data_IF_434190067898
#
_entry.id   IF_434190067898
#
_cell.length_a   1.000
_cell.length_b   1.000
_cell.length_c   1.000
_cell.angle_alpha   90.00
_cell.angle_beta   90.00
_cell.angle_gamma   90.00
#
_symmetry.space_group_name_H-M   'P 1'
#
loop_
_entity.id
_entity.type
_entity.pdbx_description
1 polymer ?
#
# COMPACT_ATOMS: atom_id res chain seq x y z
N UNK A 1 1.75 -7.41 -4.85
CA UNK A 1 2.29 -7.53 -3.74
C UNK A 1 1.34 -8.41 -2.98
N UNK A 2 2.35 -8.90 -1.72
CA UNK A 2 1.34 -10.24 -1.02
C UNK A 2 0.27 -9.95 -0.73
N UNK A 3 0.44 -8.52 0.34
CA UNK A 3 -0.52 -7.96 1.03
C UNK A 3 -1.78 -7.44 0.50
N UNK A 4 -1.63 -7.14 -0.98
CA UNK A 4 -3.08 -6.66 -1.93
C UNK A 4 -3.13 -7.45 -2.37
N UNK A 5 -2.29 -9.41 -2.79
CA UNK A 5 -3.36 -10.06 -3.40
C UNK A 5 -4.34 -11.06 -1.73
N UNK A 6 -3.95 -11.09 -0.60
CA UNK A 6 -4.45 -11.39 0.40
C UNK A 6 -5.68 -10.42 0.37
N UNK A 7 -5.57 -9.60 0.67
CA UNK A 7 -6.67 -8.57 0.57
C UNK A 7 -7.71 -8.67 -0.47
N UNK A 8 -7.73 -9.04 -1.95
CA UNK A 8 -8.43 -9.35 -2.90
C UNK A 8 -9.23 -10.45 -2.79
N UNK A 9 -8.11 -11.34 -1.91
CA UNK A 9 -8.69 -12.82 -1.81
C UNK A 9 -9.46 -13.25 -0.13
N UNK A 10 -9.68 -11.86 0.46
CA UNK A 10 -10.08 -11.87 1.93
C UNK A 10 -9.37 -12.87 2.88
N UNK A 11 -8.18 -13.23 2.24
CA UNK A 11 -7.33 -14.16 3.34
C UNK A 11 -6.74 -13.03 4.60
N UNK A 12 -7.96 -12.63 5.14
CA UNK A 12 -6.88 -11.65 6.76
C UNK A 12 -6.43 -12.42 7.37
N UNK A 13 -6.53 -13.47 7.57
CA UNK A 13 -6.03 -14.24 8.35
C UNK A 13 -4.22 -14.29 8.27
N UNK A 14 -4.33 -14.10 6.73
CA UNK A 14 -2.95 -14.51 6.55
C UNK A 14 -2.23 -13.60 6.45
N UNK A 15 -2.24 -12.21 6.64
CA UNK A 15 -2.32 -11.09 6.96
C UNK A 15 -1.29 -10.43 8.35
N UNK A 16 -1.91 -11.48 9.61
CA UNK A 16 -0.94 -11.48 10.46
C UNK A 16 -0.08 -11.22 10.73
N UNK A 17 1.04 -11.57 9.60
CA UNK A 17 2.40 -11.49 9.72
C UNK A 17 2.44 -10.32 9.56
N UNK A 18 2.23 -9.35 8.40
CA UNK A 18 2.44 -8.13 7.67
C UNK A 18 1.86 -6.98 7.73
N UNK A 19 0.57 -7.10 8.29
CA UNK A 19 -0.04 -6.02 8.35
C UNK A 19 -0.47 -6.01 10.00
N UNK A 20 -0.44 -4.72 10.60
CA UNK A 20 -1.02 -5.02 12.21
C UNK A 20 -2.05 -5.28 12.59
N UNK A 21 -2.70 -6.01 13.29
CA UNK A 21 -4.09 -6.22 14.09
C UNK A 21 -4.98 -5.56 13.80
N UNK A 22 -4.78 -4.27 14.39
CA UNK A 22 -5.42 -3.14 14.17
C UNK A 22 -6.01 -2.57 12.79
N UNK A 23 -4.79 -2.82 11.98
CA UNK A 23 -4.93 -2.14 10.41
C UNK A 23 -5.70 -3.00 9.56
N UNK A 24 -5.41 -4.62 9.90
CA UNK A 24 -6.42 -5.46 9.38
C UNK A 24 -8.44 -5.26 10.25
N UNK A 25 -8.53 -4.81 11.44
CA UNK A 25 -9.89 -4.76 11.82
C UNK A 25 -10.30 -3.58 11.45
N UNK A 26 -9.53 -2.49 10.85
CA UNK A 26 -10.17 -1.30 10.06
C UNK A 26 -10.61 -1.52 8.35
N UNK A 27 -9.38 -2.48 8.23
CA UNK A 27 -9.68 -2.87 6.75
C UNK A 27 -10.65 -3.74 6.43
N UNK A 28 -10.84 -4.69 7.25
CA UNK A 28 -12.21 -5.85 7.27
C UNK A 28 -13.42 -5.38 6.65
N UNK A 29 -13.98 -4.21 7.32
CA UNK A 29 -15.33 -4.08 6.97
C UNK A 29 -15.66 -3.17 5.97
N UNK A 30 -14.51 -2.21 5.19
CA UNK A 30 -13.97 -1.74 3.92
C UNK A 30 -13.82 -2.42 3.07
N UNK A 31 -13.31 -3.44 2.73
CA UNK A 31 -12.88 -4.79 1.77
C UNK A 31 -14.30 -5.08 1.69
N UNK A 32 -15.03 -6.05 2.88
CA UNK A 32 -16.22 -6.80 2.41
C UNK A 32 -17.28 -6.25 1.80
N UNK A 33 -17.10 -5.14 2.36
CA UNK A 33 -18.44 -3.64 1.51
C UNK A 33 -17.97 -3.49 0.06
N UNK A 34 -17.12 -4.30 -0.18
CA UNK A 34 -16.75 -4.00 -2.33
C UNK A 34 -17.50 -5.04 -2.83
N UNK A 35 -17.86 -4.60 -4.35
CA UNK A 35 -18.49 -6.00 -4.55
C UNK A 35 -16.87 -6.47 -5.51
N UNK A 36 -17.00 -7.54 -5.92
CA UNK A 36 -16.34 -8.59 -6.36
C UNK A 36 -15.36 -7.66 -7.19
N UNK A 37 -15.99 -7.17 -8.59
CA UNK A 37 -15.19 -6.32 -9.23
C UNK A 37 -14.68 -5.08 -8.55
N UNK A 38 -14.80 -4.07 -7.60
CA UNK A 38 -14.19 -3.23 -6.89
C UNK A 38 -12.76 -4.02 -5.98
N UNK A 39 -13.01 -5.03 -5.88
CA UNK A 39 -12.45 -6.12 -4.73
C UNK A 39 -10.92 -6.19 -5.81
N UNK A 40 -11.44 -6.83 -6.80
CA UNK A 40 -10.18 -7.21 -8.43
C UNK A 40 -9.47 -5.83 -8.26
N UNK A 41 -10.04 -4.77 -8.37
CA UNK A 41 -9.51 -3.63 -8.46
C UNK A 41 -8.16 -2.97 -6.93
N UNK A 42 -7.98 -3.66 -6.25
CA UNK A 42 -6.87 -3.68 -5.25
C UNK A 42 -5.90 -4.85 -5.26
N UNK A 43 -6.25 -5.43 -6.55
CA UNK A 43 -4.97 -6.05 -6.80
C UNK A 43 -3.83 -5.55 -7.70
N UNK A 44 -2.05 -5.85 -7.13
CA UNK A 44 -1.29 -4.42 -7.38
C UNK A 44 -0.57 -5.84 -7.89
N UNK A 45 0.52 -5.84 -9.01
CA UNK A 45 1.29 -6.75 -9.49
C UNK A 45 2.64 -5.39 -9.50
N UNK A 46 3.72 -6.23 -8.84
CA UNK A 46 5.25 -5.66 -8.34
C UNK A 46 5.76 -5.16 -9.62
N UNK A 47 5.39 -5.72 -10.67
CA UNK A 47 5.99 -5.55 -12.35
C UNK A 47 5.34 -4.40 -12.82
N UNK A 48 4.06 -3.68 -12.21
CA UNK A 48 3.14 -2.54 -12.73
C UNK A 48 3.27 -1.62 -11.94
N UNK A 49 4.34 -1.46 -11.18
CA UNK A 49 4.63 -0.20 -10.32
C UNK A 49 6.05 0.69 -11.16
N UNK A 50 5.42 1.96 -11.80
CA UNK A 50 6.63 2.34 -12.27
C UNK A 50 7.20 3.71 -11.35
N UNK A 51 6.60 4.04 -10.58
CA UNK A 51 7.54 4.95 -9.33
C UNK A 51 7.00 4.90 -8.02
N UNK A 52 8.29 4.55 -7.18
CA UNK A 52 8.14 4.60 -5.65
C UNK A 52 8.98 5.41 -5.02
N UNK A 53 8.60 5.52 -4.15
CA UNK A 53 9.64 6.97 -3.08
C UNK A 53 9.00 6.56 -1.60
N UNK A 54 9.84 6.99 -0.54
CA UNK A 54 8.98 7.26 0.76
C UNK A 54 8.44 8.92 0.77
N UNK A 55 7.66 9.08 1.38
CA UNK A 55 6.94 10.20 1.38
C UNK A 55 7.30 10.71 3.08
N UNK A 56 6.81 9.95 3.81
CA UNK A 56 7.27 10.54 5.50
C UNK A 56 8.16 8.91 6.07
N UNK A 57 9.44 9.67 6.91
CA UNK A 57 9.85 8.78 7.69
C UNK A 57 9.82 9.49 9.16
N UNK A 58 8.91 8.40 9.91
CA UNK A 58 9.19 8.98 11.59
C UNK A 58 10.22 8.04 12.80
N UNK A 59 10.46 8.77 13.98
CA UNK A 59 10.80 7.96 15.11
C UNK A 59 9.85 8.42 16.00
N UNK A 60 9.59 7.57 17.03
CA UNK A 60 8.25 7.59 17.86
C UNK A 60 9.30 6.80 18.76
N UNK A 61 9.50 7.88 20.20
CA UNK A 61 9.57 7.23 21.40
C UNK A 61 8.66 7.06 22.44
N UNK A 62 8.31 5.96 23.02
CA UNK A 62 8.03 6.00 24.08
C UNK A 62 8.43 6.40 25.45
N UNK A 63 7.78 7.97 26.30
CA UNK A 63 8.57 8.51 26.99
C UNK A 63 7.63 8.23 28.26
N UNK A 64 6.59 6.64 28.11
CA UNK A 64 6.01 6.64 29.90
C UNK A 64 6.88 5.40 30.23
N UNK A 65 7.51 4.65 29.60
CA UNK A 65 8.12 3.42 30.32
C UNK A 65 9.60 3.97 30.99
N UNK A 66 9.59 4.68 32.78
CA UNK A 66 11.34 4.71 32.68
C UNK A 66 12.30 3.48 32.81
N UNK A 67 11.72 2.09 32.23
CA UNK A 67 12.85 0.92 32.84
C UNK A 67 13.38 0.40 30.88
N UNK A 68 12.52 0.64 30.09
CA UNK A 68 12.73 0.19 28.66
C UNK A 68 11.79 1.48 28.13
N UNK A 69 12.95 2.13 27.09
CA UNK A 69 12.41 3.04 26.65
C UNK A 69 12.08 2.90 24.91
N UNK A 70 10.99 2.36 24.66
CA UNK A 70 10.64 1.60 23.53
C UNK A 70 10.82 2.45 22.03
N UNK A 71 11.53 2.42 21.07
CA UNK A 71 11.34 3.31 20.15
C UNK A 71 11.01 2.63 18.54
N UNK A 72 10.15 3.05 18.09
CA UNK A 72 9.90 2.50 16.40
C UNK A 72 10.17 3.70 15.44
N UNK A 73 10.44 2.71 14.35
CA UNK A 73 10.55 3.93 13.24
C UNK A 73 9.43 3.40 11.86
N UNK A 74 8.84 4.60 11.72
CA UNK A 74 7.29 5.00 10.72
C UNK A 74 7.89 5.04 9.23
N UNK A 75 8.00 4.08 8.11
CA UNK A 75 8.12 4.83 6.91
C UNK A 75 6.57 4.59 6.24
N UNK A 76 6.62 6.11 5.71
CA UNK A 76 5.30 6.18 4.41
C UNK A 76 6.05 5.80 3.24
N UNK A 77 5.83 4.53 2.45
CA UNK A 77 6.32 4.52 1.27
C UNK A 77 5.09 4.82 -0.06
N UNK A 78 4.87 5.56 -1.05
CA UNK A 78 4.08 5.43 -1.87
C UNK A 78 4.64 5.09 -3.05
N UNK A 79 3.61 4.09 -3.64
CA UNK A 79 3.66 3.22 -4.95
C UNK A 79 3.10 3.92 -6.04
N UNK A 80 3.05 4.38 -7.10
CA UNK A 80 2.25 4.73 -8.40
C UNK A 80 2.45 3.31 -9.47
N UNK A 81 1.27 2.75 -9.82
CA UNK A 81 1.00 1.93 -10.35
C UNK A 81 -0.03 2.22 -11.64
N UNK A 82 0.62 1.78 -12.39
CA UNK A 82 -0.27 1.49 -14.10
C UNK A 82 -0.41 0.31 -14.30
N UNK A 83 -1.74 -0.22 -13.73
CA UNK A 83 -2.01 -1.62 -14.43
C UNK A 83 -2.24 -2.27 -15.71
N UNK A 84 -1.16 -3.23 -16.04
CA UNK A 84 -1.01 -3.95 -17.42
C UNK A 84 0.49 -3.38 -17.74
N UNK A 85 0.75 -2.35 -16.99
CA UNK A 85 2.33 -1.89 -17.67
C UNK A 85 3.20 -3.20 -18.03
N UNK A 86 3.12 -4.25 -17.24
CA UNK A 86 3.97 -5.35 -17.66
C UNK A 86 3.74 -6.22 -18.74
N UNK A 87 2.61 -5.82 -19.31
CA UNK A 87 1.77 -6.82 -20.74
C UNK A 87 2.32 -5.49 -21.54
N UNK A 88 2.01 -4.56 -21.14
CA UNK A 88 2.10 -3.14 -22.24
C UNK A 88 3.84 -3.43 -22.96
N UNK A 89 4.66 -3.63 -21.86
CA UNK A 89 6.01 -3.49 -22.17
C UNK A 89 6.70 -4.83 -23.17
N UNK A 90 5.51 -6.36 -22.57
CA UNK A 90 6.24 -7.13 -23.52
C UNK A 90 5.42 -7.11 -24.81
N UNK A 91 4.20 -5.94 -24.93
CA UNK A 91 3.47 -6.24 -26.03
C UNK A 91 4.76 -4.75 -27.27
N UNK A 92 5.77 -4.48 -26.50
CA UNK A 92 6.84 -3.49 -27.07
C UNK A 92 6.19 -1.73 -27.32
N UNK A 93 5.19 -1.79 -26.34
CA UNK A 93 4.26 -0.38 -26.30
C UNK A 93 5.26 0.49 -25.51
N UNK A 94 5.67 1.51 -26.51
CA UNK A 94 6.31 3.09 -25.86
C UNK A 94 4.98 3.36 -24.37
N UNK A 95 5.43 3.81 -23.71
CA UNK A 95 4.55 4.46 -22.61
C UNK A 95 4.81 5.90 -22.25
N UNK A 96 3.71 6.85 -22.76
CA UNK A 96 4.69 8.32 -22.30
C UNK A 96 4.64 8.68 -21.29
N UNK A 97 5.64 9.19 -21.12
CA UNK A 97 5.57 9.92 -19.62
C UNK A 97 4.75 10.68 -19.29
N UNK A 98 3.59 11.84 -19.90
CA UNK A 98 2.86 12.18 -19.02
C UNK A 98 1.22 11.29 -19.46
N UNK A 99 1.83 10.00 -19.28
CA UNK A 99 0.42 9.12 -19.36
C UNK A 99 -0.67 9.31 -17.87
N UNK A 100 -0.26 9.74 -16.73
CA UNK A 100 -1.15 9.96 -16.05
C UNK A 100 -2.06 11.86 -16.32
N UNK A 101 -1.75 12.37 -17.27
CA UNK A 101 -2.43 13.38 -17.62
C UNK A 101 -3.60 12.84 -19.41
N UNK A 102 -2.85 11.53 -19.62
CA UNK A 102 -4.01 11.17 -20.99
C UNK A 102 -5.30 10.31 -20.33
N UNK A 103 -6.51 10.70 -21.15
CA UNK A 103 -7.95 9.77 -20.45
C UNK A 103 -7.58 8.56 -20.60
N UNK A 104 -7.13 7.75 -21.82
CA UNK A 104 -7.18 6.22 -22.03
C UNK A 104 -6.20 5.82 -20.97
N UNK A 105 -5.44 6.30 -19.86
CA UNK A 105 -4.75 5.87 -18.71
C UNK A 105 -5.38 6.33 -17.54
N UNK A 106 -5.69 7.16 -17.25
CA UNK A 106 -6.57 7.89 -15.84
C UNK A 106 -6.99 6.63 -14.75
N UNK A 107 -8.03 5.76 -15.47
CA UNK A 107 -8.94 4.83 -15.33
C UNK A 107 -7.50 3.53 -14.97
N UNK A 108 -6.38 3.59 -15.07
CA UNK A 108 -5.52 2.65 -15.07
C UNK A 108 -4.57 2.95 -14.11
N UNK A 109 -4.21 4.12 -13.52
CA UNK A 109 -2.90 4.60 -12.47
C UNK A 109 -3.96 4.17 -11.30
N UNK A 110 -3.15 4.04 -10.22
CA UNK A 110 -3.25 3.82 -9.02
C UNK A 110 -2.34 4.37 -8.14
N UNK A 111 -2.87 4.88 -7.00
CA UNK A 111 -1.42 5.19 -5.90
C UNK A 111 -1.99 4.29 -4.72
N UNK A 112 -0.71 3.52 -4.58
CA UNK A 112 -1.03 2.95 -3.04
C UNK A 112 0.01 3.42 -1.73
N UNK A 113 -0.71 3.38 -0.85
CA UNK A 113 0.22 4.03 0.30
C UNK A 113 0.21 2.76 0.95
N UNK A 114 1.79 2.81 1.78
CA UNK A 114 2.00 1.58 2.89
C UNK A 114 2.68 2.19 3.77
N UNK A 115 2.43 2.49 5.24
CA UNK A 115 3.05 2.84 6.14
C UNK A 115 3.61 1.56 6.83
N UNK A 116 4.81 1.67 6.98
CA UNK A 116 5.75 0.41 7.23
C UNK A 116 6.10 0.81 8.70
N UNK A 117 5.83 0.01 9.80
CA UNK A 117 6.52 0.14 11.78
C UNK A 117 7.21 -1.09 11.79
N UNK A 118 8.56 -0.50 12.74
CA UNK A 118 9.05 -1.75 12.98
C UNK A 118 9.97 -1.11 14.49
N UNK A 119 9.69 -2.14 15.04
CA UNK A 119 9.95 -1.40 16.51
C UNK A 119 11.81 -2.09 16.92
N UNK A 120 12.60 -0.97 17.58
CA UNK A 120 14.19 -0.78 17.42
C UNK A 120 14.60 -1.27 19.23
N UNK A 121 13.44 -1.63 19.95
CA UNK A 121 13.84 -1.32 21.12
C UNK A 121 14.79 -2.80 21.72
N UNK A 122 16.11 -2.42 22.20
CA UNK A 122 16.94 -3.55 22.88
C UNK A 122 16.98 -5.21 22.36
N UNK A 123 17.88 -4.98 21.01
CA UNK A 123 18.16 -6.13 20.33
C UNK A 123 17.02 -6.79 19.81
N UNK A 124 15.67 -6.48 20.13
CA UNK A 124 15.20 -7.45 20.01
C UNK A 124 14.33 -6.65 18.39
N UNK A 125 14.82 -7.24 17.32
CA UNK A 125 14.38 -7.14 16.02
C UNK A 125 12.83 -8.07 15.76
N UNK A 126 12.29 -7.35 15.78
CA UNK A 126 10.69 -7.33 14.91
C UNK A 126 10.93 -6.90 13.55
N UNK A 127 10.13 -7.82 13.08
CA UNK A 127 10.21 -7.57 11.44
C UNK A 127 9.36 -6.14 11.19
N UNK A 128 8.97 -5.76 9.94
CA UNK A 128 8.41 -4.53 9.72
C UNK A 128 7.00 -5.02 8.99
N UNK A 129 6.30 -4.52 9.47
CA UNK A 129 4.60 -4.62 9.38
C UNK A 129 4.18 -3.54 8.60
N UNK A 130 3.11 -3.60 8.24
CA UNK A 130 2.30 -2.63 7.36
C UNK A 130 1.25 -2.09 8.29
N UNK A 131 0.76 -1.26 9.66
CA UNK A 131 0.08 -0.41 10.44
C UNK A 131 -1.02 0.68 9.64
N UNK A 132 -0.98 0.89 8.59
CA UNK A 132 -1.63 1.19 7.45
C UNK A 132 -1.53 1.57 5.73
N UNK A 133 -2.54 1.70 5.50
CA UNK A 133 -2.62 1.00 3.59
C UNK A 133 -3.89 1.74 3.29
N UNK A 134 -3.73 2.37 1.80
CA UNK A 134 -4.97 3.22 1.13
C UNK A 134 -4.44 2.24 -0.19
N UNK A 135 -5.40 2.51 -1.20
CA UNK A 135 -5.41 2.24 -2.51
C UNK A 135 -6.56 2.98 -3.26
N UNK A 136 -6.24 3.95 -3.95
CA UNK A 136 -7.15 5.11 -4.28
C UNK A 136 -6.08 5.43 -6.02
N UNK A 137 -7.67 5.88 -6.98
CA UNK A 137 -6.98 6.18 -8.03
C UNK A 137 -7.20 7.85 -8.10
N UNK A 138 -6.41 8.58 -8.69
CA UNK A 138 -6.16 10.02 -8.60
C UNK A 138 -7.39 10.58 -9.11
N UNK A 139 -7.63 10.28 -10.54
CA UNK A 139 -9.59 10.55 -11.21
C UNK A 139 -10.23 10.53 -9.73
N UNK A 140 -10.26 9.58 -9.30
CA UNK A 140 -11.63 9.74 -8.28
C UNK A 140 -11.24 10.59 -6.95
N UNK A 141 -10.34 11.42 -6.86
CA UNK A 141 -10.38 12.48 -6.26
C UNK A 141 -10.58 14.13 -7.20
N UNK A 142 -9.99 13.71 -8.77
CA UNK A 142 -10.48 15.17 -9.49
C UNK A 142 -11.98 15.43 -9.55
N UNK A 143 -12.77 13.93 -9.68
CA UNK A 143 -14.21 14.24 -9.97
C UNK A 143 -15.08 14.19 -8.64
N UNK A 144 -14.74 14.03 -7.56
CA UNK A 144 -14.99 14.66 -6.27
C UNK A 144 -15.78 16.28 -6.31
N UNK A 145 -14.56 16.63 -6.72
CA UNK A 145 -14.67 18.23 -6.97
C UNK A 145 -15.29 18.84 -7.80
#
# INVERSE_FOLDING_TARGET
>A
MIISTKLVNGEFDALNNFVSKEAISELKPTIQKLSVAQRKQLQINKTDIYFAFPYQVGIIFDEEEEKEQKRWVEITMVYHVLRGLTEMRNRGEEIPWNMGSLPEYQDKVFVCNYRFKKEFTNDNESDWTVNALNHFKPIDLVREK
#
